data_IF_359959133970
#
_entry.id   IF_359959133970
#
_cell.length_a   1.000
_cell.length_b   1.000
_cell.length_c   1.000
_cell.angle_alpha   90.00
_cell.angle_beta   90.00
_cell.angle_gamma   90.00
#
_symmetry.space_group_name_H-M   'P 1'
#
loop_
_entity.id
_entity.type
_entity.pdbx_description
1 polymer ?
#
# COMPACT_ATOMS: atom_id res chain seq x y z
N UNK A 1 11.30 10.04 -1.30
CA UNK A 1 10.78 10.47 -0.32
C UNK A 1 9.43 9.23 -0.69
N UNK A 2 9.13 8.92 1.00
CA UNK A 2 7.42 8.30 0.82
C UNK A 2 6.70 8.50 1.81
N UNK A 3 5.62 9.06 1.77
CA UNK A 3 4.74 10.17 2.83
C UNK A 3 3.33 9.01 2.44
N UNK A 4 2.36 9.23 3.53
CA UNK A 4 1.01 8.52 3.57
C UNK A 4 0.12 9.70 3.74
N UNK A 5 0.06 11.10 3.97
CA UNK A 5 -0.85 11.54 4.04
C UNK A 5 -1.03 13.21 2.86
N UNK A 6 -1.72 13.45 2.14
CA UNK A 6 -1.76 14.37 1.54
C UNK A 6 -3.53 15.01 1.61
N UNK A 7 -3.93 15.89 0.88
CA UNK A 7 -5.33 16.29 0.30
C UNK A 7 -6.68 15.41 0.00
N UNK A 8 -7.46 14.92 0.64
CA UNK A 8 -8.62 13.53 0.25
C UNK A 8 -8.50 13.51 -1.45
N UNK A 9 -8.37 15.31 -1.72
CA UNK A 9 -9.45 15.43 -3.34
C UNK A 9 -8.08 15.05 -4.06
N UNK A 10 -6.69 15.64 -4.00
CA UNK A 10 -5.42 15.21 -4.36
C UNK A 10 -5.24 13.23 -4.52
N UNK A 11 -5.65 12.77 -3.76
CA UNK A 11 -5.42 11.76 -3.35
C UNK A 11 -6.30 11.00 -4.68
N UNK A 12 -7.78 11.24 -4.33
CA UNK A 12 -8.23 10.57 -5.08
C UNK A 12 -8.28 10.94 -7.09
N UNK A 13 -8.13 12.14 -6.90
CA UNK A 13 -7.18 12.61 -8.61
C UNK A 13 -5.87 11.29 -8.82
N UNK A 14 -5.13 11.41 -8.36
CA UNK A 14 -3.60 10.67 -8.54
C UNK A 14 -4.34 9.37 -8.41
N UNK A 15 -5.24 8.82 -7.76
CA UNK A 15 -5.43 6.93 -7.69
C UNK A 15 -5.89 6.97 -9.05
N UNK A 16 -6.94 8.34 -9.80
CA UNK A 16 -7.62 8.06 -11.22
C UNK A 16 -6.81 8.03 -12.04
N UNK A 17 -5.41 9.18 -12.16
CA UNK A 17 -4.53 9.04 -13.28
C UNK A 17 -3.38 8.44 -13.13
N UNK A 18 -3.17 7.37 -12.00
CA UNK A 18 -1.67 7.01 -11.78
C UNK A 18 -0.44 7.71 -11.88
N UNK A 19 -0.65 8.96 -10.87
CA UNK A 19 0.40 9.67 -10.42
C UNK A 19 0.58 9.64 -9.06
N UNK A 20 0.53 8.99 -8.86
CA UNK A 20 1.19 8.70 -7.38
C UNK A 20 2.40 8.56 -6.56
N UNK A 21 3.49 8.00 -7.97
CA UNK A 21 4.67 8.19 -8.43
C UNK A 21 5.12 9.47 -8.74
N UNK A 22 5.78 10.44 -8.69
CA UNK A 22 6.18 11.40 -9.64
C UNK A 22 7.83 11.81 -8.94
N UNK A 23 8.37 12.18 -9.94
CA UNK A 23 10.00 13.20 -9.86
C UNK A 23 9.22 14.54 -9.44
N UNK A 24 9.84 14.70 -8.32
CA UNK A 24 9.12 15.88 -7.21
C UNK A 24 10.42 16.94 -7.53
N UNK A 25 10.07 18.28 -8.60
CA UNK A 25 11.28 19.05 -8.37
C UNK A 25 11.15 20.28 -7.70
N UNK A 26 12.18 19.85 -6.73
CA UNK A 26 11.38 21.11 -5.25
C UNK A 26 12.25 22.17 -5.35
N UNK A 27 13.34 22.58 -5.83
CA UNK A 27 13.47 24.08 -5.89
C UNK A 27 14.21 24.28 -7.98
N UNK A 28 13.28 25.67 -7.89
CA UNK A 28 13.21 25.86 -8.97
C UNK A 28 15.10 26.11 -9.43
N UNK A 29 15.62 26.69 -8.66
CA UNK A 29 17.20 27.30 -8.56
C UNK A 29 18.05 26.52 -8.60
N UNK A 30 18.22 25.17 -7.97
CA UNK A 30 19.23 24.52 -8.03
C UNK A 30 18.62 22.93 -9.00
N UNK A 31 17.55 23.14 -9.48
CA UNK A 31 17.15 21.95 -10.89
C UNK A 31 17.17 21.13 -10.68
N UNK A 32 17.96 20.37 -11.64
CA UNK A 32 17.96 18.76 -11.19
C UNK A 32 18.61 17.86 -10.15
N UNK A 33 19.88 18.87 -9.29
CA UNK A 33 20.03 18.15 -7.88
C UNK A 33 18.98 18.19 -6.96
N UNK A 34 18.18 18.98 -6.85
CA UNK A 34 17.11 18.94 -5.97
C UNK A 34 15.78 17.97 -6.19
N UNK A 35 16.01 16.97 -7.61
CA UNK A 35 15.00 16.61 -7.87
C UNK A 35 14.85 15.19 -7.32
N UNK A 36 14.07 14.88 -6.56
CA UNK A 36 13.52 13.87 -5.74
C UNK A 36 12.46 12.86 -6.03
N UNK A 37 12.40 11.38 -6.19
CA UNK A 37 11.15 10.32 -6.21
C UNK A 37 10.69 10.57 -5.23
N UNK A 38 9.50 10.52 -5.78
CA UNK A 38 8.36 10.57 -4.18
C UNK A 38 6.85 9.92 -4.76
N UNK A 39 6.23 9.13 -3.65
CA UNK A 39 5.58 8.42 -3.29
C UNK A 39 4.58 8.82 -2.47
N UNK A 40 3.50 8.35 -3.06
CA UNK A 40 2.24 8.59 -1.93
C UNK A 40 1.56 7.03 -1.82
N UNK A 41 1.87 6.76 -0.72
CA UNK A 41 1.65 5.33 0.36
C UNK A 41 0.08 4.60 0.00
N UNK A 42 -0.66 3.54 -0.47
CA UNK A 42 -1.64 3.14 -0.84
C UNK A 42 -2.74 3.31 0.47
N UNK A 43 -2.11 3.07 1.83
CA UNK A 43 -3.33 2.68 2.37
C UNK A 43 -2.59 3.52 3.98
N UNK A 44 -2.40 4.60 3.30
CA UNK A 44 -1.54 5.76 4.67
C UNK A 44 -0.39 4.64 4.87
N UNK A 45 0.31 4.14 6.39
CA UNK A 45 1.06 3.30 6.47
C UNK A 45 0.41 2.46 7.13
N UNK A 46 -0.39 1.44 6.73
CA UNK A 46 -1.49 0.53 7.35
C UNK A 46 -0.82 -0.61 6.83
N UNK A 47 -1.13 -2.20 7.40
CA UNK A 47 -1.00 -2.91 6.44
C UNK A 47 -2.22 -3.40 5.84
N UNK A 48 -2.32 -4.01 4.34
CA UNK A 48 -3.25 -3.97 3.83
C UNK A 48 -4.62 -4.78 4.97
N UNK A 49 -5.64 -4.26 4.47
CA UNK A 49 -6.93 -4.56 5.32
C UNK A 49 -7.17 -6.63 5.59
N UNK A 50 -6.93 -6.78 7.14
CA UNK A 50 -7.06 -8.29 6.95
C UNK A 50 -5.74 -9.06 7.16
N UNK A 51 -4.66 -8.18 7.32
CA UNK A 51 -3.40 -8.71 6.92
C UNK A 51 -2.23 -8.11 8.36
N UNK A 52 -2.99 -7.43 9.25
CA UNK A 52 -2.27 -6.85 10.50
C UNK A 52 -2.09 -7.83 11.23
N UNK A 53 -0.63 -9.00 11.59
CA UNK A 53 -0.12 -9.31 12.80
C UNK A 53 0.82 -8.97 13.90
N UNK A 54 0.13 -8.17 14.56
CA UNK A 54 0.98 -7.37 15.54
C UNK A 54 -0.35 -7.86 16.92
N UNK A 55 0.30 -8.09 17.74
CA UNK A 55 -0.08 -8.38 19.23
C UNK A 55 -1.05 -7.57 19.29
N UNK A 56 -1.75 -6.67 19.39
CA UNK A 56 -3.05 -5.31 19.26
C UNK A 56 -3.93 -5.57 18.16
N UNK A 57 -3.26 -6.45 17.09
CA UNK A 57 -4.60 -6.69 16.00
C UNK A 57 -5.70 -8.05 16.24
N UNK A 58 -5.90 -8.44 15.78
CA UNK A 58 -7.69 -9.32 15.97
C UNK A 58 -7.98 -10.20 14.17
N UNK A 59 -6.71 -10.00 13.21
CA UNK A 59 -6.86 -10.54 12.05
C UNK A 59 -6.36 -12.23 11.77
N UNK A 60 -7.01 -12.73 11.43
CA UNK A 60 -6.74 -14.34 11.59
C UNK A 60 -5.11 -14.23 11.24
N UNK A 61 -4.63 -15.32 12.11
CA UNK A 61 -3.12 -15.84 11.97
C UNK A 61 -3.04 -16.77 10.40
N UNK A 62 -2.38 -16.83 9.85
CA UNK A 62 -1.92 -18.00 8.85
C UNK A 62 -2.32 -19.33 9.22
N UNK A 63 -2.84 -20.25 9.51
CA UNK A 63 -2.93 -21.39 9.86
C UNK A 63 -2.54 -22.47 8.83
N UNK A 64 -1.20 -23.13 8.78
CA UNK A 64 -0.50 -24.04 7.89
C UNK A 64 -0.33 -25.03 8.17
N UNK A 65 -0.77 -25.98 9.23
CA UNK A 65 -0.51 -26.84 9.77
C UNK A 65 -2.44 -27.75 8.96
N UNK A 66 -2.20 -28.87 7.98
CA UNK A 66 -3.19 -29.63 7.63
C UNK A 66 -3.64 -30.61 8.00
N UNK A 67 -2.79 -30.63 9.76
CA UNK A 67 -2.96 -31.86 10.71
C UNK A 67 -4.82 -30.89 11.56
N UNK A 68 -4.58 -29.61 11.99
CA UNK A 68 -5.64 -28.79 12.59
C UNK A 68 -6.76 -28.37 11.65
N UNK A 69 -7.70 -28.11 12.65
CA UNK A 69 -8.80 -27.04 12.10
C UNK A 69 -8.27 -25.65 11.36
N UNK A 70 -9.38 -25.52 10.67
CA UNK A 70 -9.19 -23.84 10.37
C UNK A 70 -7.58 -23.57 9.38
N UNK A 71 -7.13 -24.56 8.97
CA UNK A 71 -6.56 -24.56 7.40
C UNK A 71 -6.67 -23.13 6.94
N UNK A 72 -6.22 -22.20 6.26
CA UNK A 72 -6.71 -21.00 5.58
C UNK A 72 -5.68 -20.35 4.55
N UNK A 73 -4.67 -21.29 4.27
CA UNK A 73 -3.36 -20.60 3.61
C UNK A 73 -4.08 -20.58 2.23
N UNK A 74 -4.76 -21.47 1.55
CA UNK A 74 -5.09 -20.85 0.27
C UNK A 74 -6.26 -19.80 0.03
N UNK A 75 -6.84 -19.61 0.98
CA UNK A 75 -8.17 -18.09 1.27
C UNK A 75 -6.79 -17.10 1.59
N UNK A 76 -6.08 -17.50 2.34
CA UNK A 76 -4.96 -15.99 2.33
C UNK A 76 -4.18 -15.34 1.62
N UNK A 77 -3.77 -16.65 0.43
CA UNK A 77 -3.01 -16.61 -0.34
C UNK A 77 -3.73 -15.70 -1.31
N UNK A 78 -5.08 -16.59 -1.92
CA UNK A 78 -6.12 -15.36 -2.52
C UNK A 78 -6.38 -13.84 -1.93
N UNK A 79 -6.74 -13.69 -1.22
CA UNK A 79 -6.88 -12.23 -0.72
C UNK A 79 -5.71 -11.70 -0.40
N UNK A 80 -4.61 -12.11 -0.78
CA UNK A 80 -3.47 -11.02 -0.50
C UNK A 80 -3.59 -11.02 -2.11
N UNK A 81 -3.30 -12.02 -2.76
CA UNK A 81 -3.62 -11.50 -4.26
C UNK A 81 -4.44 -10.20 -4.98
N UNK A 82 -5.87 -10.50 -4.08
CA UNK A 82 -6.61 -9.81 -4.56
C UNK A 82 -5.90 -7.91 -4.41
N UNK A 83 -5.88 -8.01 -2.94
CA UNK A 83 -5.14 -7.07 -2.41
C UNK A 83 -4.23 -6.14 -3.52
N UNK A 84 -2.92 -7.19 -3.39
CA UNK A 84 -1.82 -6.74 -4.26
C UNK A 84 -2.41 -5.99 -5.98
N UNK A 85 -3.18 -6.69 -6.56
CA UNK A 85 -3.82 -5.96 -7.86
C UNK A 85 -5.04 -5.22 -7.60
N UNK A 86 -5.47 -4.68 -6.33
CA UNK A 86 -6.32 -3.53 -5.96
C UNK A 86 -5.30 -2.26 -6.50
N UNK A 87 -4.40 -2.84 -5.06
CA UNK A 87 -2.62 -1.95 -4.98
C UNK A 87 -2.58 -1.26 -6.35
N UNK A 88 -2.25 -2.46 -7.50
CA UNK A 88 -1.62 -2.25 -8.50
C UNK A 88 -2.60 -0.92 -9.17
N UNK A 89 -3.61 -1.11 -9.58
CA UNK A 89 -4.63 -0.67 -10.39
C UNK A 89 -4.87 0.87 -10.02
N UNK A 90 -4.22 1.54 -9.06
CA UNK A 90 -4.26 3.38 -8.79
C UNK A 90 -2.92 3.25 -8.42
N UNK A 91 -1.86 2.92 -8.87
CA UNK A 91 -0.48 3.49 -8.88
C UNK A 91 -0.04 3.65 -11.02
#
# INVERSE_FOLDING_TARGET
MMFGRLHYEDDEIRRNTSQREIIWKSSPSLGNIADIFTEVLYGHYAAPHGFCFDLRCKDPPIMDDNNLYDDNVKSRVDEFIEAALTQHSVF
#
